data_IF_644041411303
#
_entry.id   IF_644041411303
#
_cell.length_a   1.000
_cell.length_b   1.000
_cell.length_c   1.000
_cell.angle_alpha   90.00
_cell.angle_beta   90.00
_cell.angle_gamma   90.00
#
_symmetry.space_group_name_H-M   'P 1'
#
loop_
_entity.id
_entity.type
_entity.pdbx_description
1 polymer ?
#
# COMPACT_ATOMS: atom_id res chain seq x y z
N UNK A 1 -7.02 -3.63 19.16
CA UNK A 1 -6.04 -2.82 18.45
C UNK A 1 -5.75 -3.80 16.78
N UNK A 2 -6.02 -3.00 15.69
CA UNK A 2 -5.87 -4.10 14.39
C UNK A 2 -4.50 -3.31 13.95
N UNK A 3 -3.67 -3.98 12.95
CA UNK A 3 -2.80 -3.36 12.40
C UNK A 3 -2.70 -4.38 11.20
N UNK A 4 -2.48 -3.75 9.62
CA UNK A 4 -2.74 -4.20 8.72
C UNK A 4 -1.13 -3.73 7.91
N UNK A 5 -0.83 -4.83 7.06
CA UNK A 5 0.56 -4.56 6.89
C UNK A 5 0.67 -5.63 5.11
N UNK A 6 1.19 -4.28 4.44
CA UNK A 6 1.70 -4.95 2.66
C UNK A 6 2.86 -5.06 2.78
N UNK A 7 3.32 -6.55 2.36
CA UNK A 7 4.80 -6.60 2.42
C UNK A 7 5.37 -7.49 1.12
N UNK A 8 6.00 -7.03 0.67
CA UNK A 8 6.99 -7.77 -0.11
C UNK A 8 7.36 -9.37 0.59
N UNK A 9 7.12 -10.63 -0.09
CA UNK A 9 7.50 -12.25 0.67
C UNK A 9 9.23 -12.09 1.69
N UNK A 10 9.97 -11.07 0.90
CA UNK A 10 11.32 -11.22 1.61
C UNK A 10 11.21 -10.35 2.70
N UNK A 11 10.19 -9.30 2.72
CA UNK A 11 10.21 -8.57 4.37
C UNK A 11 9.70 -9.51 5.06
N UNK A 12 9.19 -10.47 5.08
CA UNK A 12 8.34 -11.13 6.03
C UNK A 12 9.45 -11.81 6.97
N UNK A 13 10.58 -11.46 7.50
CA UNK A 13 11.60 -12.08 8.20
C UNK A 13 11.29 -11.95 9.81
N UNK A 14 12.48 -12.86 10.35
CA UNK A 14 12.57 -12.86 11.48
C UNK A 14 12.46 -12.08 12.63
N UNK A 15 12.51 -10.71 12.38
CA UNK A 15 12.91 -9.12 12.99
C UNK A 15 11.53 -8.29 12.60
N UNK A 16 10.17 -8.82 11.90
CA UNK A 16 9.23 -8.78 11.45
C UNK A 16 8.20 -9.37 12.46
N UNK A 17 8.34 -10.28 12.56
CA UNK A 17 8.01 -11.56 13.38
C UNK A 17 8.22 -10.90 15.11
N UNK A 18 9.61 -10.69 15.49
CA UNK A 18 9.81 -9.91 16.81
C UNK A 18 9.22 -8.85 16.98
N UNK A 19 8.88 -8.19 16.14
CA UNK A 19 8.40 -6.63 15.99
C UNK A 19 6.78 -6.74 16.67
N UNK A 20 6.23 -8.36 15.74
CA UNK A 20 4.77 -8.17 15.86
C UNK A 20 4.43 -8.53 17.21
N UNK A 21 5.32 -9.97 17.84
CA UNK A 21 5.57 -10.07 19.26
C UNK A 21 5.20 -8.93 20.41
N UNK A 22 6.15 -8.13 20.24
CA UNK A 22 6.28 -6.38 20.61
C UNK A 22 5.05 -5.68 20.66
N UNK A 23 4.42 -5.50 19.38
CA UNK A 23 3.49 -4.96 19.37
C UNK A 23 2.07 -5.13 20.29
N UNK A 24 1.85 -6.52 20.28
CA UNK A 24 0.83 -7.75 20.69
C UNK A 24 1.10 -8.35 21.91
N UNK A 25 2.49 -8.05 22.55
CA UNK A 25 2.81 -8.34 24.11
C UNK A 25 1.54 -9.36 24.76
N UNK A 26 1.28 -10.48 25.08
CA UNK A 26 0.83 -10.91 26.27
C UNK A 26 -0.99 -11.05 25.66
N UNK A 27 -0.77 -10.91 23.85
CA UNK A 27 -2.22 -11.68 23.55
C UNK A 27 -2.21 -12.80 22.74
N UNK A 28 -3.60 -12.88 22.81
CA UNK A 28 -3.68 -14.11 21.36
C UNK A 28 -3.77 -13.19 20.02
N UNK A 29 -3.36 -13.76 19.26
CA UNK A 29 -3.38 -13.01 17.63
C UNK A 29 -3.45 -14.09 16.69
N UNK A 30 -4.47 -13.39 15.87
CA UNK A 30 -4.51 -14.59 14.03
C UNK A 30 -4.22 -13.61 13.37
N UNK A 31 -3.55 -14.14 12.12
CA UNK A 31 -2.17 -13.85 11.22
C UNK A 31 -3.16 -14.35 10.06
N UNK A 32 -3.92 -13.27 8.96
CA UNK A 32 -4.17 -13.73 8.09
C UNK A 32 -2.62 -13.36 6.66
N UNK A 33 -2.81 -14.23 5.91
CA UNK A 33 -1.60 -14.29 5.06
C UNK A 33 -2.24 -14.61 3.72
N UNK A 34 -2.79 -13.58 2.40
CA UNK A 34 -2.72 -13.87 1.34
C UNK A 34 -2.01 -13.23 0.23
N UNK A 35 -2.24 -13.76 -0.74
CA UNK A 35 -1.15 -12.70 -1.86
C UNK A 35 -2.27 -11.82 -2.28
N UNK A 36 -1.57 -10.68 -2.60
CA UNK A 36 -2.38 -9.29 -2.64
C UNK A 36 -2.07 -9.24 -4.04
N UNK A 37 -2.93 -9.14 -5.29
CA UNK A 37 -2.96 -8.55 -6.15
C UNK A 37 -3.68 -7.53 -6.35
N UNK A 38 -2.99 -6.13 -6.14
CA UNK A 38 -4.13 -4.43 -5.44
C UNK A 38 -4.59 -4.19 -7.03
N UNK A 39 -4.52 -4.90 -8.24
CA UNK A 39 -4.51 -4.70 -9.30
C UNK A 39 -6.16 -5.06 -9.86
N UNK A 40 -6.69 -6.13 -9.40
CA UNK A 40 -8.14 -6.49 -9.40
C UNK A 40 -8.51 -5.65 -8.25
N UNK A 41 -8.48 -5.15 -7.02
CA UNK A 41 -8.94 -4.45 -6.78
C UNK A 41 -9.25 -2.51 -7.27
N UNK A 42 -7.82 -2.58 -7.91
CA UNK A 42 -8.43 -0.80 -8.19
C UNK A 42 -8.66 -0.72 -9.81
N UNK A 43 -9.48 -2.02 -10.26
CA UNK A 43 -10.01 -2.61 -11.44
C UNK A 43 -11.34 -2.65 -11.30
N UNK A 44 -11.82 -3.37 -9.74
CA UNK A 44 -13.10 -3.50 -9.81
C UNK A 44 -14.12 -2.55 -9.98
N UNK A 45 -13.98 -1.09 -10.33
CA UNK A 45 -14.55 -0.27 -10.65
C UNK A 45 -14.48 -0.02 -11.74
N UNK A 46 -15.55 0.21 -12.93
CA UNK A 46 -14.98 0.89 -14.55
C UNK A 46 -14.31 2.57 -14.23
N UNK A 47 -15.01 3.02 -13.37
CA UNK A 47 -15.12 4.32 -12.70
C UNK A 47 -13.49 4.40 -11.82
N UNK A 48 -13.12 3.75 -11.42
CA UNK A 48 -11.60 3.95 -11.04
C UNK A 48 -10.64 3.12 -12.18
N UNK A 49 -11.24 2.14 -12.52
CA UNK A 49 -9.99 1.59 -13.72
C UNK A 49 -10.13 2.90 -14.84
N UNK A 50 -10.62 3.47 -15.67
CA UNK A 50 -10.29 4.72 -16.09
C UNK A 50 -9.78 6.01 -15.65
N UNK A 51 -10.14 6.54 -14.53
CA UNK A 51 -9.34 7.22 -13.76
C UNK A 51 -7.82 6.97 -13.62
N UNK A 52 -7.83 6.01 -13.25
CA UNK A 52 -6.65 5.43 -13.24
C UNK A 52 -5.29 5.19 -14.44
N UNK A 53 -6.37 4.63 -15.18
CA UNK A 53 -5.24 4.68 -16.83
C UNK A 53 -5.53 6.17 -17.36
N UNK A 54 -5.54 7.30 -17.20
CA UNK A 54 -6.09 8.43 -17.72
C UNK A 54 -5.08 9.13 -16.87
N UNK A 55 -4.65 8.95 -15.11
CA UNK A 55 -3.67 9.24 -14.34
C UNK A 55 -2.37 8.68 -15.17
N UNK A 56 -2.34 7.43 -15.50
CA UNK A 56 -0.67 7.12 -15.63
C UNK A 56 -0.62 7.52 -17.02
N UNK A 57 -1.41 7.65 -17.95
CA UNK A 57 -1.64 8.33 -19.21
C UNK A 57 -0.68 10.18 -19.01
N UNK A 58 -1.23 10.34 -18.10
CA UNK A 58 -0.66 12.02 -18.22
C UNK A 58 0.09 12.65 -17.06
N UNK A 59 1.23 11.38 -16.45
CA UNK A 59 2.36 11.18 -15.90
C UNK A 59 3.52 11.03 -16.66
N UNK A 60 3.32 10.33 -17.72
CA UNK A 60 3.78 9.56 -18.92
C UNK A 60 4.20 10.55 -19.85
N UNK A 61 2.90 11.54 -20.16
CA UNK A 61 2.81 12.81 -21.31
C UNK A 61 3.63 13.69 -20.70
N UNK A 62 3.72 13.90 -19.16
CA UNK A 62 3.92 15.09 -18.80
C UNK A 62 2.66 16.56 -18.61
N UNK A 63 1.55 15.89 -18.72
CA UNK A 63 0.06 16.18 -18.33
C UNK A 63 -0.14 16.67 -17.29
N UNK A 64 -0.91 17.42 -17.25
CA UNK A 64 -2.05 17.99 -16.16
C UNK A 64 -0.98 17.62 -14.24
N UNK A 65 -0.03 17.69 -14.41
CA UNK A 65 1.23 17.28 -13.09
C UNK A 65 1.06 18.68 -12.58
N UNK A 66 0.32 18.41 -11.03
CA UNK A 66 0.80 19.07 -10.45
C UNK A 66 1.91 19.28 -9.48
N UNK A 67 3.08 20.10 -9.57
CA UNK A 67 4.32 20.39 -8.47
C UNK A 67 4.24 21.16 -6.88
N UNK A 68 4.06 20.33 -6.31
CA UNK A 68 4.39 20.61 -4.87
C UNK A 68 5.56 21.55 -4.67
N UNK A 69 5.56 23.26 -4.03
CA UNK A 69 6.34 23.44 -3.75
C UNK A 69 7.38 23.02 -2.32
N UNK A 70 8.38 22.21 -2.54
CA UNK A 70 9.07 22.00 -1.12
C UNK A 70 9.06 22.66 -0.35
N UNK A 71 8.95 23.76 -0.32
CA UNK A 71 8.96 25.16 0.74
C UNK A 71 7.79 24.59 1.87
N UNK A 72 6.66 23.79 1.57
CA UNK A 72 5.34 23.46 2.46
C UNK A 72 5.86 22.25 2.79
N UNK A 73 7.10 21.80 3.06
CA UNK A 73 7.41 20.49 3.61
C UNK A 73 9.07 20.10 4.35
N UNK A 74 9.00 21.99 4.74
CA UNK A 74 10.40 22.18 5.35
C UNK A 74 9.76 23.06 6.89
#
# INVERSE_FOLDING_TARGET
MQASFVLDSNELDYSFIDKLREMFQNKRIELFVSETDDTEYLYASKTNKDILMKSTSNIANGENLVIADPKLFQ
#
